data_IF_020467038517
#
_entry.id   IF_020467038517
#
_cell.length_a   1.000
_cell.length_b   1.000
_cell.length_c   1.000
_cell.angle_alpha   90.00
_cell.angle_beta   90.00
_cell.angle_gamma   90.00
#
_symmetry.space_group_name_H-M   'P 1'
#
loop_
_entity.id
_entity.type
_entity.pdbx_description
1 polymer ?
#
# COMPACT_ATOMS: atom_id res chain seq x y z
N UNK A 1 -12.55 -2.74 5.09
CA UNK A 1 -11.72 -4.02 4.36
C UNK A 1 -10.30 -3.76 4.82
N UNK A 2 -9.23 -4.28 4.72
CA UNK A 2 -7.77 -5.10 5.20
C UNK A 2 -7.12 -5.73 4.28
N UNK A 3 -6.05 -5.55 4.02
CA UNK A 3 -4.76 -5.95 3.17
C UNK A 3 -3.75 -5.85 4.10
N UNK A 4 -3.04 -7.18 4.54
CA UNK A 4 -1.83 -7.27 5.23
C UNK A 4 -1.40 -9.05 5.11
N UNK A 5 -0.36 -8.84 5.73
CA UNK A 5 0.87 -9.97 5.72
C UNK A 5 0.83 -10.55 4.28
N UNK A 6 1.14 -9.78 3.04
CA UNK A 6 1.28 -10.26 1.78
C UNK A 6 2.37 -9.82 1.19
N UNK A 7 2.87 -10.46 0.40
CA UNK A 7 3.96 -9.82 -0.75
C UNK A 7 3.76 -9.65 -2.01
N UNK A 8 4.02 -8.31 -2.05
CA UNK A 8 3.46 -7.80 -3.86
C UNK A 8 4.94 -7.95 -4.57
N UNK A 9 5.29 -8.81 -5.43
CA UNK A 9 6.63 -8.46 -5.77
C UNK A 9 6.16 -8.71 -7.72
N UNK A 10 5.79 -7.53 -7.92
CA UNK A 10 5.42 -6.95 -9.24
C UNK A 10 5.87 -5.59 -9.61
N UNK A 11 6.12 -5.66 -10.86
CA UNK A 11 6.90 -4.25 -11.23
C UNK A 11 5.31 -3.20 -11.60
N UNK A 12 4.52 -3.33 -11.76
CA UNK A 12 3.20 -2.51 -11.77
C UNK A 12 2.92 -2.28 -10.23
N UNK A 13 2.19 -1.12 -10.39
CA UNK A 13 1.19 -0.74 -8.81
C UNK A 13 1.05 -1.80 -7.93
N UNK A 14 0.55 -2.37 -7.17
CA UNK A 14 0.48 -3.72 -6.17
C UNK A 14 -1.20 -3.32 -6.16
N UNK A 15 -1.25 -2.20 -5.43
CA UNK A 15 -2.81 -2.22 -5.46
C UNK A 15 -2.94 -0.96 -5.78
N UNK A 16 -4.88 -1.03 -6.52
CA UNK A 16 -5.47 0.00 -7.14
C UNK A 16 -6.87 -0.11 -6.46
N UNK A 17 -6.81 0.92 -5.40
CA UNK A 17 -8.34 1.42 -4.70
C UNK A 17 -9.06 2.58 -6.00
N UNK A 18 -10.13 1.83 -6.66
CA UNK A 18 -11.00 2.52 -7.43
C UNK A 18 -12.73 3.00 -6.56
N UNK A 19 -12.80 4.14 -6.92
CA UNK A 19 -14.08 4.70 -6.14
C UNK A 19 -13.66 5.17 -4.77
N UNK A 20 -14.82 5.68 -4.08
CA UNK A 20 -14.20 6.22 -2.42
C UNK A 20 -15.13 4.80 -1.98
N UNK A 21 -14.40 4.12 -0.80
CA UNK A 21 -14.53 3.52 -0.20
C UNK A 21 -15.67 3.63 1.07
N UNK A 22 -16.88 2.90 1.28
CA UNK A 22 -17.79 3.25 2.28
C UNK A 22 -17.04 3.04 3.37
N UNK A 23 -16.24 1.96 4.28
CA UNK A 23 -15.56 2.29 5.17
C UNK A 23 -13.88 2.01 4.92
N UNK A 24 -13.66 2.38 5.97
CA UNK A 24 -11.75 2.57 6.01
C UNK A 24 -11.18 1.14 5.36
N UNK A 25 -10.35 1.69 4.30
CA UNK A 25 -9.26 0.60 3.98
C UNK A 25 -8.38 0.80 4.81
N UNK A 26 -7.61 -0.67 5.19
CA UNK A 26 -6.22 -0.53 5.96
C UNK A 26 -5.23 -1.40 5.08
N UNK A 27 -3.72 -0.89 5.02
CA UNK A 27 -3.29 -1.79 4.06
C UNK A 27 -1.87 -1.86 5.20
N UNK A 28 -1.49 -3.04 5.63
CA UNK A 28 -0.71 -3.03 6.44
C UNK A 28 -0.04 -4.33 7.17
N UNK A 29 1.62 -3.94 7.17
CA UNK A 29 2.49 -5.31 7.68
C UNK A 29 2.41 -6.05 6.20
N UNK A 30 2.49 -5.49 4.64
CA UNK A 30 2.57 -6.11 3.77
C UNK A 30 4.17 -5.52 3.70
N UNK A 31 4.99 -6.75 2.14
CA UNK A 31 5.92 -6.11 1.82
C UNK A 31 5.88 -5.98 0.07
N UNK A 32 6.22 -5.05 -0.26
CA UNK A 32 6.29 -4.27 -1.37
C UNK A 32 7.71 -4.37 -2.29
N UNK A 33 7.61 -4.84 -3.33
CA UNK A 33 9.26 -4.45 -3.78
C UNK A 33 9.32 -3.20 -4.69
N UNK A 34 8.18 -2.23 -4.13
CA UNK A 34 8.35 -0.71 -5.11
C UNK A 34 9.04 0.18 -3.73
N UNK A 35 9.97 1.06 -4.70
CA UNK A 35 10.93 1.75 -3.65
C UNK A 35 9.74 2.64 -2.79
N UNK A 36 8.47 3.13 -2.67
CA UNK A 36 7.51 3.96 -1.86
C UNK A 36 6.37 3.41 -1.90
N UNK A 37 5.47 3.66 -1.01
CA UNK A 37 4.00 3.91 -0.98
C UNK A 37 3.13 4.79 -2.11
N UNK A 38 3.68 5.29 -2.40
CA UNK A 38 3.00 5.96 -3.84
C UNK A 38 3.17 5.09 -5.07
N UNK A 39 4.02 4.31 -5.40
CA UNK A 39 4.17 3.60 -6.52
C UNK A 39 3.68 2.33 -5.98
N UNK A 40 3.69 1.70 -4.95
CA UNK A 40 2.95 0.31 -4.14
C UNK A 40 1.07 0.68 -4.62
N UNK A 41 0.84 1.57 -3.99
CA UNK A 41 -0.64 1.77 -3.68
C UNK A 41 -1.32 3.07 -4.61
N UNK A 42 -2.14 2.70 -5.65
CA UNK A 42 -2.70 4.10 -5.98
C UNK A 42 -3.77 4.34 -5.27
N UNK A 43 -4.61 4.97 -3.99
CA UNK A 43 -5.53 5.45 -4.22
C UNK A 43 -6.16 6.63 -5.52
N UNK A 44 -8.07 6.59 -5.84
CA UNK A 44 -8.43 6.88 -7.11
C UNK A 44 -9.13 8.38 -6.10
N UNK A 45 -9.94 8.03 -5.73
CA UNK A 45 -10.81 9.17 -5.15
C UNK A 45 -11.32 9.39 -3.52
N UNK A 46 -10.29 8.83 -2.62
CA UNK A 46 -10.73 9.25 -1.47
C UNK A 46 -9.69 8.70 -0.40
N UNK A 47 -8.47 9.71 -0.48
CA UNK A 47 -7.18 9.25 0.20
C UNK A 47 -7.47 9.28 1.40
N UNK A 48 -8.45 9.91 2.62
CA UNK A 48 -8.88 10.00 3.36
C UNK A 48 -9.33 8.81 4.36
N UNK A 49 -9.74 7.93 3.13
CA UNK A 49 -10.47 6.66 3.17
C UNK A 49 -9.47 5.33 3.48
N UNK A 50 -8.20 5.81 3.63
CA UNK A 50 -6.94 4.44 3.02
C UNK A 50 -5.96 5.23 4.06
N UNK A 51 -5.63 4.01 4.87
CA UNK A 51 -4.32 4.12 5.96
C UNK A 51 -3.75 3.65 5.07
N UNK A 52 -2.49 3.56 5.45
CA UNK A 52 -1.09 2.99 4.60
C UNK A 52 -0.27 2.84 5.59
N UNK A 53 -0.21 2.38 6.41
CA UNK A 53 1.07 2.14 7.57
C UNK A 53 1.72 0.30 7.78
N UNK A 54 2.68 0.57 8.52
CA UNK A 54 3.87 -0.32 8.41
C UNK A 54 3.76 -1.73 7.57
N UNK A 55 4.15 -1.10 6.10
CA UNK A 55 4.43 -1.66 5.21
C UNK A 55 5.92 -2.01 5.03
N UNK A 56 6.29 -2.76 4.40
CA UNK A 56 8.22 -3.03 3.99
C UNK A 56 8.24 -2.31 2.25
N UNK A 57 9.42 -1.32 2.08
CA UNK A 57 9.32 -1.12 0.54
C UNK A 57 10.93 -1.60 0.17
N UNK A 58 10.57 -1.40 -0.98
CA UNK A 58 11.89 -1.87 -1.72
C UNK A 58 12.34 -3.56 -1.31
N UNK A 59 12.96 -4.02 -2.92
CA UNK A 59 13.69 -5.40 -2.80
C UNK A 59 15.15 -6.03 -2.35
N UNK A 60 15.97 -5.04 -2.49
CA UNK A 60 17.25 -5.08 -2.10
C UNK A 60 17.31 -4.69 -0.76
N UNK A 61 16.71 -3.69 -0.10
CA UNK A 61 17.24 -2.83 1.22
C UNK A 61 15.51 -2.66 1.99
N UNK A 62 14.80 -3.32 2.15
CA UNK A 62 13.33 -3.72 2.48
C UNK A 62 13.21 -2.73 4.23
N UNK A 63 12.64 -1.35 4.02
CA UNK A 63 12.84 -0.58 5.32
C UNK A 63 10.89 -0.37 4.98
N UNK A 64 10.56 -0.13 6.38
CA UNK A 64 9.29 0.23 7.08
C UNK A 64 9.02 1.52 6.36
N UNK A 65 8.26 2.13 5.90
CA UNK A 65 7.49 3.06 5.29
C UNK A 65 6.19 3.37 5.31
N UNK A 66 6.14 4.21 5.87
CA UNK A 66 4.69 5.17 6.29
C UNK A 66 4.49 6.29 5.36
N UNK A 67 3.02 6.22 4.70
CA UNK A 67 2.36 6.85 3.86
C UNK A 67 2.11 8.28 4.74
N UNK A 68 2.76 9.74 5.03
CA UNK A 68 1.70 10.90 5.83
C UNK A 68 1.34 11.48 4.95
#
# INVERSE_FOLDING_TARGET
MSFHHNTFRCPKTAIVIRGRPEEPVEINHNWFIHPSPQKAVHPSDAPDHIRIRNNAYDLQQPEIRDRR
#
